data_IF_242816270021
#
_entry.id   IF_242816270021
#
_cell.length_a   1.000
_cell.length_b   1.000
_cell.length_c   1.000
_cell.angle_alpha   90.00
_cell.angle_beta   90.00
_cell.angle_gamma   90.00
#
_symmetry.space_group_name_H-M   'P 1'
#
loop_
_entity.id
_entity.type
_entity.pdbx_description
1 polymer ?
#
# COMPACT_ATOMS: atom_id res chain seq x y z
N UNK A 1 -17.13 13.40 -0.02
CA UNK A 1 -15.59 12.61 0.13
C UNK A 1 -14.45 13.58 -0.16
N UNK A 2 -14.10 14.64 0.92
CA UNK A 2 -13.54 15.68 1.15
C UNK A 2 -11.78 14.93 0.59
N UNK A 3 -10.70 15.71 -0.17
CA UNK A 3 -9.67 14.84 0.02
C UNK A 3 -9.10 14.85 1.02
N UNK A 4 -9.31 15.38 2.10
CA UNK A 4 -8.73 15.07 3.40
C UNK A 4 -9.52 13.67 3.89
N UNK A 5 -10.29 12.88 3.19
CA UNK A 5 -10.81 12.30 3.82
C UNK A 5 -10.30 10.45 2.82
N UNK A 6 -9.80 10.90 1.95
CA UNK A 6 -8.42 9.78 1.24
C UNK A 6 -7.51 9.42 2.14
N UNK A 7 -6.79 10.72 2.14
CA UNK A 7 -5.41 10.56 2.93
C UNK A 7 -5.67 10.09 4.38
N UNK A 8 -6.65 10.27 5.32
CA UNK A 8 -7.14 9.48 6.33
C UNK A 8 -7.23 8.11 6.30
N UNK A 9 -7.64 7.60 5.56
CA UNK A 9 -8.04 6.60 4.80
C UNK A 9 -6.82 5.99 4.57
N UNK A 10 -6.04 6.04 3.42
CA UNK A 10 -4.47 5.38 3.18
C UNK A 10 -3.39 5.46 4.44
N UNK A 11 -3.98 6.38 5.31
CA UNK A 11 -3.00 6.29 6.48
C UNK A 11 -3.37 5.18 7.22
N UNK A 12 -4.44 5.35 7.39
CA UNK A 12 -5.17 4.02 8.24
C UNK A 12 -5.12 2.55 7.99
N UNK A 13 -5.02 2.12 6.41
CA UNK A 13 -4.58 0.94 6.21
C UNK A 13 -3.45 0.36 6.14
N UNK A 14 -2.46 1.94 5.38
CA UNK A 14 -1.16 1.34 6.18
C UNK A 14 -0.73 1.14 7.48
N UNK A 15 -1.25 1.60 8.39
CA UNK A 15 -1.33 1.43 10.03
C UNK A 15 -1.95 0.18 10.51
N UNK A 16 -2.71 -0.18 9.91
CA UNK A 16 -3.25 -1.49 10.20
C UNK A 16 -2.64 -2.36 9.23
N UNK A 17 -2.13 -2.44 8.70
CA UNK A 17 -1.34 -3.50 7.84
C UNK A 17 0.05 -3.76 8.24
N UNK A 18 0.73 -2.57 8.80
CA UNK A 18 1.97 -2.41 9.78
C UNK A 18 1.90 -3.01 10.85
N UNK A 19 0.67 -2.60 11.11
CA UNK A 19 0.36 -3.16 12.87
C UNK A 19 0.04 -4.98 12.81
N UNK A 20 -0.63 -5.89 12.00
CA UNK A 20 -0.36 -6.61 11.98
C UNK A 20 1.01 -7.47 11.42
N UNK A 21 1.53 -7.13 10.81
CA UNK A 21 3.03 -7.62 10.56
C UNK A 21 3.65 -7.25 11.94
N UNK A 22 3.71 -6.09 12.86
CA UNK A 22 4.24 -5.73 13.97
C UNK A 22 3.54 -6.73 15.10
N UNK A 23 2.63 -7.01 15.50
CA UNK A 23 2.01 -8.25 16.17
C UNK A 23 2.52 -9.47 16.17
N UNK A 24 2.40 -9.70 14.71
CA UNK A 24 2.92 -11.47 14.33
C UNK A 24 4.68 -11.52 14.54
N UNK A 25 5.42 -10.38 14.21
CA UNK A 25 6.71 -10.61 15.00
C UNK A 25 7.14 -10.76 16.26
N UNK A 26 6.01 -9.58 16.90
CA UNK A 26 6.25 -9.75 18.37
C UNK A 26 5.49 -10.95 18.92
N UNK A 27 4.57 -11.56 18.67
CA UNK A 27 4.57 -13.11 18.47
C UNK A 27 5.46 -14.27 18.71
N UNK A 28 6.03 -14.07 17.75
CA UNK A 28 7.37 -15.07 17.37
C UNK A 28 8.00 -14.99 18.35
N UNK A 29 8.75 -13.01 18.02
CA UNK A 29 9.86 -13.10 19.06
C UNK A 29 9.29 -13.29 20.87
N UNK A 30 8.57 -13.40 21.37
CA UNK A 30 8.44 -13.64 22.56
C UNK A 30 8.19 -15.15 22.77
N UNK A 31 7.45 -16.25 21.64
CA UNK A 31 7.61 -17.59 22.04
C UNK A 31 9.00 -17.77 21.64
N UNK A 32 9.92 -17.05 20.76
CA UNK A 32 10.81 -17.94 20.30
C UNK A 32 12.18 -17.11 21.43
N UNK A 33 11.82 -16.39 22.65
CA UNK A 33 12.75 -15.88 23.58
C UNK A 33 13.75 -15.19 22.60
N UNK A 34 13.77 -14.65 21.02
CA UNK A 34 14.91 -13.85 20.23
C UNK A 34 14.42 -12.25 20.55
N UNK A 35 15.81 -11.63 20.77
CA UNK A 35 15.93 -10.50 20.97
C UNK A 35 14.97 -9.82 19.07
N UNK A 36 14.25 -8.22 19.04
CA UNK A 36 13.49 -8.55 18.38
C UNK A 36 13.26 -8.48 16.66
N UNK A 37 13.94 -9.30 16.69
CA UNK A 37 14.73 -10.04 14.92
C UNK A 37 13.21 -9.66 13.91
N UNK A 38 12.23 -10.59 14.43
CA UNK A 38 11.12 -11.11 13.91
C UNK A 38 10.40 -9.98 13.38
N UNK A 39 9.97 -9.08 14.48
CA UNK A 39 9.47 -7.77 14.38
C UNK A 39 9.76 -6.62 13.91
N UNK A 40 10.92 -6.19 13.62
CA UNK A 40 12.20 -5.19 12.78
C UNK A 40 11.48 -6.03 11.11
N UNK A 41 11.97 -6.95 10.74
CA UNK A 41 11.99 -7.60 9.52
C UNK A 41 10.25 -7.68 8.97
N UNK A 42 9.90 -7.80 9.90
CA UNK A 42 7.91 -8.70 9.46
C UNK A 42 7.44 -6.97 9.21
N UNK A 43 8.04 -5.99 10.21
CA UNK A 43 7.66 -4.39 9.77
C UNK A 43 7.89 -3.90 8.63
N UNK A 44 9.78 -4.19 8.50
CA UNK A 44 9.77 -3.51 7.42
C UNK A 44 9.12 -4.02 6.25
N UNK A 45 9.17 -5.35 6.33
CA UNK A 45 8.36 -6.37 4.77
C UNK A 45 6.79 -5.35 4.99
N UNK A 46 6.22 -5.33 5.98
CA UNK A 46 4.63 -4.41 5.80
C UNK A 46 4.91 -3.42 4.81
N UNK A 47 5.69 -2.68 5.60
CA UNK A 47 6.16 -1.09 5.26
C UNK A 47 6.40 -1.05 3.58
N UNK A 48 7.32 -1.56 3.44
CA UNK A 48 8.05 -2.23 1.71
C UNK A 48 6.93 -2.36 1.13
N UNK A 49 5.92 -3.65 1.14
CA UNK A 49 4.54 -4.18 1.00
C UNK A 49 3.39 -2.82 0.10
N UNK A 50 3.69 -2.36 1.48
CA UNK A 50 2.57 -1.71 0.94
C UNK A 50 2.65 -0.05 -0.15
N UNK A 51 3.95 -0.26 0.01
CA UNK A 51 4.88 0.99 -1.39
C UNK A 51 5.32 0.37 -2.14
N UNK A 52 5.37 -0.77 -2.44
CA UNK A 52 4.80 -2.21 -3.58
C UNK A 52 3.53 -1.71 -4.46
N UNK A 53 2.89 -1.96 -3.31
CA UNK A 53 1.50 -2.12 -3.86
C UNK A 53 0.83 -0.15 -4.21
N UNK A 54 1.66 0.45 -3.28
CA UNK A 54 0.72 2.03 -4.07
C UNK A 54 1.31 2.05 -5.57
N UNK A 55 2.90 1.75 -5.71
CA UNK A 55 3.67 1.91 -7.02
C UNK A 55 2.76 1.16 -7.96
N UNK A 56 1.98 -0.19 -7.95
CA UNK A 56 1.52 -0.77 -9.07
C UNK A 56 0.03 -0.44 -8.80
N UNK A 57 -0.61 0.45 -8.00
CA UNK A 57 -1.57 1.02 -7.58
C UNK A 57 -1.83 2.08 -8.96
N UNK A 58 -0.69 3.16 -8.94
CA UNK A 58 -0.64 4.08 -9.14
C UNK A 58 -0.32 4.10 -10.70
N UNK A 59 0.16 2.90 -11.59
CA UNK A 59 0.91 2.49 -12.84
C UNK A 59 -0.43 2.28 -13.43
N UNK A 60 -1.34 1.72 -12.66
CA UNK A 60 -2.21 0.91 -13.24
C UNK A 60 -3.05 2.18 -13.75
N UNK A 61 -3.74 3.41 -12.44
CA UNK A 61 -4.31 4.19 -12.85
C UNK A 61 -3.98 5.00 -13.95
N UNK A 62 -2.27 5.15 -14.07
CA UNK A 62 -2.17 5.95 -15.66
C UNK A 62 -2.30 5.60 -16.44
N UNK A 63 -2.56 3.93 -16.81
CA UNK A 63 -2.46 3.08 -17.64
C UNK A 63 -4.12 3.83 -18.38
N UNK A 64 -4.99 3.44 -17.48
CA UNK A 64 -6.55 3.71 -17.67
C UNK A 64 -6.55 4.96 -18.12
N UNK A 65 -6.33 6.27 -17.94
CA UNK A 65 -5.81 7.46 -17.84
C UNK A 65 -6.01 7.83 -19.68
N UNK A 66 -4.80 7.37 -19.79
CA UNK A 66 -4.19 7.34 -21.36
C UNK A 66 -4.88 6.59 -22.35
N UNK A 67 -5.54 5.42 -21.96
CA UNK A 67 -6.52 4.61 -22.74
C UNK A 67 -7.57 5.55 -22.94
N UNK A 68 -8.35 6.17 -21.52
CA UNK A 68 -9.16 7.54 -22.05
C UNK A 68 -8.92 8.20 -22.90
N UNK A 69 -7.95 8.65 -22.51
CA UNK A 69 -7.23 10.11 -23.29
C UNK A 69 -7.45 9.77 -25.13
N UNK A 70 -7.00 9.11 -25.17
CA UNK A 70 -6.90 8.30 -26.59
C UNK A 70 -7.80 7.58 -27.44
N UNK A 71 -8.98 6.87 -26.59
CA UNK A 71 -10.41 6.64 -27.00
C UNK A 71 -11.08 8.25 -27.42
N UNK A 72 -11.03 9.13 -26.27
CA UNK A 72 -11.87 10.53 -26.54
C UNK A 72 -11.18 11.66 -27.48
N UNK A 73 -9.62 11.18 -27.31
CA UNK A 73 -8.94 12.05 -28.92
C UNK A 73 -9.44 11.62 -30.35
N UNK A 74 -9.70 10.17 -30.45
CA UNK A 74 -10.28 9.61 -31.55
C UNK A 74 -11.73 9.93 -31.78
N UNK A 75 -12.70 10.02 -30.85
CA UNK A 75 -14.17 10.39 -30.96
C UNK A 75 -14.29 11.55 -31.38
N UNK A 76 -12.97 12.35 -30.82
CA UNK A 76 -13.73 13.89 -31.55
C UNK A 76 -13.06 14.14 -33.10
N UNK A 77 -12.76 12.90 -33.41
CA UNK A 77 -11.98 13.49 -35.07
C UNK A 77 -12.86 12.61 -36.19
N UNK A 78 -13.98 12.31 -35.88
CA UNK A 78 -15.07 11.00 -36.42
C UNK A 78 -16.43 12.18 -36.47
#
# INVERSE_FOLDING_TARGET
MTPVDKGISQGAELAAGVLVFFLIGLGIDTWLGTVPVFMIVLTVFGVVGYFVRMYYAYNSVMAKLEKERSEKSRGDQA
#
